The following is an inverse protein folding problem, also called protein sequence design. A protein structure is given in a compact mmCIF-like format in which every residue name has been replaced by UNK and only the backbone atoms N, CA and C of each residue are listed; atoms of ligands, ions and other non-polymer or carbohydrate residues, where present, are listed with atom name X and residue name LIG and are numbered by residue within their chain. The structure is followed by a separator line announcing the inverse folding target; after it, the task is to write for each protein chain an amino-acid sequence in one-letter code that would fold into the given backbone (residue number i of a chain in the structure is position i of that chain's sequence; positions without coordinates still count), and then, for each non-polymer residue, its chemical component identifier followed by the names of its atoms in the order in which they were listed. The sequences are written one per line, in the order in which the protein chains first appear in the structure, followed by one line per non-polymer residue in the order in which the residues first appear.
data_IF_202009284812
#
_entry.id   IF_202009284812
#
_cell.length_a   1.000
_cell.length_b   1.000
_cell.length_c   1.000
_cell.angle_alpha   90.00
_cell.angle_beta   90.00
_cell.angle_gamma   90.00
#
_symmetry.space_group_name_H-M   'P 1'
#
loop_
_entity.id
_entity.type
_entity.pdbx_description
1 polymer ?
#
# COMPACT_ATOMS: atom_id res chain seq x y z
N UNK A 1 12.69 -15.05 -2.58
CA UNK A 1 12.89 -13.63 -3.29
C UNK A 1 11.49 -12.94 -3.47
N UNK A 2 11.39 -11.65 -2.03
CA UNK A 2 9.97 -11.26 -1.94
C UNK A 2 9.53 -10.72 -3.13
N UNK A 3 8.19 -10.85 -3.45
CA UNK A 3 7.41 -9.87 -4.33
C UNK A 3 6.35 -9.30 -3.51
N UNK A 4 5.75 -8.49 -4.03
CA UNK A 4 4.81 -7.47 -3.91
C UNK A 4 3.45 -8.11 -5.13
N UNK A 5 2.26 -8.51 -4.31
CA UNK A 5 1.02 -9.27 -5.19
C UNK A 5 -0.07 -9.02 -4.72
N UNK A 6 -0.98 -8.07 -5.84
CA UNK A 6 -2.10 -7.28 -5.77
C UNK A 6 -3.51 -8.57 -5.85
N UNK A 7 -4.15 -8.69 -5.17
CA UNK A 7 -5.46 -9.89 -5.09
C UNK A 7 -6.55 -8.45 -4.91
N UNK A 8 -7.14 -8.32 -6.27
CA UNK A 8 -8.29 -7.54 -6.63
C UNK A 8 -9.45 -7.36 -6.25
N UNK A 9 -10.82 -6.71 -6.35
CA UNK A 9 -11.69 -6.65 -5.40
C UNK A 9 -12.35 -7.31 -6.65
N UNK A 10 -13.77 -7.80 -6.22
CA UNK A 10 -14.99 -8.72 -7.36
C UNK A 10 -14.74 -7.78 -8.34
N UNK A 11 -15.79 -8.25 -9.58
CA UNK A 11 -16.13 -7.73 -10.90
C UNK A 11 -15.48 -6.97 -12.21
N UNK A 12 -14.09 -7.01 -11.50
CA UNK A 12 -12.89 -6.89 -11.95
C UNK A 12 -12.15 -8.05 -13.08
N UNK A 13 -12.45 -7.71 -14.31
CA UNK A 13 -12.01 -8.44 -15.55
C UNK A 13 -10.62 -7.51 -16.05
N UNK A 14 -10.08 -6.78 -15.37
CA UNK A 14 -9.45 -5.99 -16.42
C UNK A 14 -8.11 -5.36 -15.49
N UNK A 15 -7.49 -5.89 -14.50
CA UNK A 15 -6.79 -5.19 -13.48
C UNK A 15 -5.38 -4.67 -13.95
N UNK A 16 -5.20 -4.71 -14.91
CA UNK A 16 -3.72 -4.09 -15.42
C UNK A 16 -4.37 -2.64 -15.93
N UNK A 17 -5.28 -2.21 -15.77
CA UNK A 17 -6.32 -0.96 -16.36
C UNK A 17 -6.99 -0.30 -15.58
N UNK A 18 -7.03 -1.01 -14.15
CA UNK A 18 -8.33 -0.50 -13.53
C UNK A 18 -7.99 0.15 -12.33
N UNK A 19 -8.10 1.31 -11.65
CA UNK A 19 -8.34 1.79 -10.50
C UNK A 19 -6.63 2.22 -10.35
N UNK A 20 -6.37 2.22 -9.49
CA UNK A 20 -4.80 2.65 -8.59
C UNK A 20 -3.66 0.96 -9.02
N UNK A 21 -4.18 0.15 -9.19
CA UNK A 21 -3.50 -1.29 -9.01
C UNK A 21 -2.53 -1.36 -9.97
N UNK A 22 -2.43 -0.75 -11.04
CA UNK A 22 -1.19 -0.98 -12.03
C UNK A 22 -0.07 0.23 -11.51
N UNK A 23 -0.63 1.33 -11.24
CA UNK A 23 0.03 2.37 -10.43
C UNK A 23 1.01 1.85 -9.19
N UNK A 24 0.49 1.31 -8.12
CA UNK A 24 0.91 0.77 -6.68
C UNK A 24 1.94 -0.09 -6.89
N UNK A 25 1.81 -1.29 -7.74
CA UNK A 25 2.52 -2.68 -7.79
C UNK A 25 3.90 -2.10 -8.52
N UNK A 26 3.61 -1.30 -10.22
CA UNK A 26 4.68 -1.04 -10.71
C UNK A 26 5.36 0.03 -9.93
N UNK A 27 5.36 1.07 -9.03
CA UNK A 27 5.45 2.26 -8.32
C UNK A 27 6.69 0.97 -7.28
N UNK A 28 5.88 0.24 -6.41
CA UNK A 28 6.27 -0.69 -5.50
C UNK A 28 7.82 -1.73 -6.27
N UNK A 29 7.37 -2.05 -7.67
CA UNK A 29 8.62 -3.00 -7.86
C UNK A 29 9.88 -2.16 -8.13
N UNK A 30 9.50 -0.67 -8.29
CA UNK A 30 10.60 0.48 -8.81
C UNK A 30 11.51 0.66 -7.32
N UNK A 31 10.75 0.77 -6.41
CA UNK A 31 10.98 1.14 -5.32
C UNK A 31 12.49 0.43 -4.76
N UNK A 32 13.31 1.31 -3.91
CA UNK A 32 14.40 0.69 -3.28
C UNK A 32 14.44 0.38 -1.82
N UNK A 33 15.14 -0.06 -1.30
CA UNK A 33 15.18 -0.50 0.27
C UNK A 33 16.05 -0.01 0.37
N UNK A 34 15.88 0.35 1.66
CA UNK A 34 16.71 1.64 2.09
C UNK A 34 18.12 1.42 2.79
N UNK A 35 18.38 0.08 3.05
CA UNK A 35 19.43 -0.59 3.87
C UNK A 35 20.45 -0.81 2.53
N UNK A 36 19.85 -1.81 1.51
CA UNK A 36 21.10 -2.38 0.58
C UNK A 36 20.80 -1.45 -0.63
N UNK A 37 20.12 -0.32 -0.83
CA UNK A 37 20.32 0.24 -2.03
C UNK A 37 19.17 -0.56 -3.52
N UNK A 38 19.29 -1.78 -2.88
CA UNK A 38 18.32 -2.86 -4.23
C UNK A 38 17.29 -2.67 -4.39
N UNK A 39 16.77 -3.16 -5.32
CA UNK A 39 14.86 -3.10 -5.67
C UNK A 39 14.36 -3.64 -4.14
N UNK A 40 13.18 -3.01 -4.06
CA UNK A 40 12.33 -3.44 -2.34
C UNK A 40 11.91 -4.97 -2.28
N UNK A 41 11.48 -5.37 -3.48
CA UNK A 41 10.51 -6.51 -4.12
C UNK A 41 11.41 -7.27 -5.32
N UNK A 42 12.93 -7.88 -4.74
CA UNK A 42 13.74 -8.55 -5.77
C UNK A 42 13.31 -9.70 -7.12
N UNK A 43 11.91 -10.09 -6.10
CA UNK A 43 11.17 -10.99 -7.02
C UNK A 43 10.04 -10.48 -8.13
N UNK A 44 9.94 -8.89 -8.29
CA UNK A 44 9.32 -8.17 -8.72
C UNK A 44 7.52 -8.02 -8.09
N UNK A 45 7.14 -8.19 -8.69
CA UNK A 45 5.38 -7.74 -9.17
C UNK A 45 4.42 -8.74 -9.44
N UNK A 46 2.97 -9.54 -9.04
CA UNK A 46 2.20 -9.82 -9.88
C UNK A 46 0.86 -9.16 -9.78
N UNK A 47 0.12 -9.04 -10.98
CA UNK A 47 -0.84 -7.77 -11.11
C UNK A 47 -1.82 -8.99 -12.14
N UNK A 48 -2.79 -10.05 -11.65
CA UNK A 48 -3.36 -10.54 -12.29
C UNK A 48 -4.95 -11.08 -12.52
N UNK A 49 -5.49 -10.65 -13.80
CA UNK A 49 -7.15 -11.21 -13.28
C UNK A 49 -7.24 -12.05 -11.88
N UNK A 50 -8.22 -12.57 -11.69
CA UNK A 50 -8.62 -13.63 -10.49
C UNK A 50 -9.48 -14.33 -11.83
N UNK A 51 -9.30 -15.57 -11.88
CA UNK A 51 -10.58 -16.33 -11.95
C UNK A 51 -11.83 -16.35 -11.60
N UNK A 52 -12.77 -16.52 -11.87
CA UNK A 52 -14.13 -16.35 -11.04
C UNK A 52 -14.34 -14.99 -10.50
N UNK A 53 -13.84 -13.85 -11.27
CA UNK A 53 -13.91 -12.32 -10.94
C UNK A 53 -14.99 -11.47 -10.66
N UNK A 54 -16.42 -12.25 -11.23
CA UNK A 54 -17.61 -11.41 -10.58
C UNK A 54 -17.89 -12.24 -8.71
N UNK A 55 -18.05 -13.03 -8.63
CA UNK A 55 -18.65 -13.50 -7.54
C UNK A 55 -17.27 -14.36 -6.50
N UNK A 56 -15.98 -13.81 -6.84
CA UNK A 56 -14.57 -14.08 -5.71
C UNK A 56 -15.03 -15.22 -4.95
N UNK A 57 -15.26 -16.42 -4.85
CA UNK A 57 -15.33 -17.19 -4.14
C UNK A 57 -14.19 -17.95 -3.92
N UNK A 58 -14.35 -18.03 -2.23
CA UNK A 58 -12.84 -18.33 -1.41
C UNK A 58 -12.58 -19.79 -2.28
N UNK A 59 -13.16 -20.60 -2.08
CA UNK A 59 -12.14 -21.98 -2.54
C UNK A 59 -11.63 -21.99 -4.01
N UNK A 60 -12.46 -20.84 -4.93
CA UNK A 60 -12.01 -20.63 -6.29
C UNK A 60 -10.59 -19.75 -6.29
N UNK A 61 -10.66 -18.30 -4.96
CA UNK A 61 -9.49 -17.60 -5.34
C UNK A 61 -8.14 -18.12 -4.41
N UNK A 62 -8.52 -18.59 -3.33
CA UNK A 62 -7.45 -19.25 -2.45
C UNK A 62 -7.09 -20.26 -2.98
N UNK A 63 -7.73 -21.33 -3.83
CA UNK A 63 -6.94 -22.29 -4.91
C UNK A 63 -6.16 -21.52 -5.79
N UNK A 64 -6.15 -20.70 -6.64
CA UNK A 64 -5.26 -19.40 -7.00
C UNK A 64 -4.13 -19.22 -6.55
N UNK A 65 -4.59 -18.42 -5.32
CA UNK A 65 -2.94 -17.83 -4.72
C UNK A 65 -2.28 -18.86 -4.54
N UNK A 66 -2.80 -20.49 -3.86
CA UNK A 66 -1.85 -20.96 -3.67
C UNK A 66 -1.48 -21.57 -4.61
N UNK A 67 -2.20 -22.40 -5.81
CA UNK A 67 -1.41 -23.30 -6.61
C UNK A 67 -0.68 -22.36 -8.00
N UNK A 68 -1.59 -21.13 -8.65
CA UNK A 68 -0.68 -20.46 -9.67
C UNK A 68 -0.15 -19.17 -9.60
N UNK A 69 -0.58 -18.74 -8.05
CA UNK A 69 0.11 -17.19 -7.80
C UNK A 69 1.72 -17.53 -7.05
N UNK A 70 1.76 -18.87 -6.13
CA UNK A 70 2.50 -19.74 -5.27
C UNK A 70 2.85 -18.59 -4.03
N UNK A 71 1.56 -18.29 -3.68
CA UNK A 71 1.92 -17.12 -2.68
C UNK A 71 2.80 -17.75 -1.28
N UNK A 72 3.75 -17.28 -0.94
CA UNK A 72 4.34 -18.15 0.29
C UNK A 72 4.81 -16.72 1.15
N UNK A 73 5.63 -17.33 2.30
CA UNK A 73 6.23 -16.37 3.65
C UNK A 73 7.37 -15.23 3.18
N UNK A 74 7.25 -15.38 1.94
CA UNK A 74 8.76 -14.25 1.11
C UNK A 74 7.77 -13.18 1.04
N UNK A 75 6.10 -13.13 0.84
CA UNK A 75 5.83 -11.96 -0.24
C UNK A 75 4.58 -11.49 0.33
N UNK A 76 4.70 -10.01 -0.36
CA UNK A 76 3.71 -9.19 0.38
C UNK A 76 2.88 -9.56 -0.64
N UNK A 77 1.31 -9.42 0.09
CA UNK A 77 -0.14 -9.08 -0.68
C UNK A 77 -0.86 -8.24 -0.12
N UNK A 78 -1.43 -7.07 -1.38
CA UNK A 78 -2.62 -6.30 -1.21
C UNK A 78 -3.57 -6.74 -1.64
N UNK A 79 -4.64 -6.75 -0.69
CA UNK A 79 -5.77 -7.20 -0.77
C UNK A 79 -6.60 -5.81 -1.06
N UNK A 80 -7.71 -5.73 -2.06
CA UNK A 80 -9.00 -4.63 -1.98
C UNK A 80 -9.67 -4.83 -1.99
N UNK A 81 -10.97 -4.59 -1.26
CA UNK A 81 -12.55 -5.17 -0.84
C UNK A 81 -12.29 -6.83 -0.94
N UNK A 82 -13.20 -7.70 -1.75
CA UNK A 82 -13.37 -8.91 -1.76
C UNK A 82 -12.05 -9.55 -1.69
N UNK A 83 -10.87 -8.92 -2.67
CA UNK A 83 -9.32 -9.29 -2.36
C UNK A 83 -8.70 -9.18 -0.57
N UNK A 84 -9.10 -8.29 -0.04
CA UNK A 84 -8.36 -8.24 1.66
C UNK A 84 -9.30 -9.58 1.85
N UNK A 85 -11.29 -9.65 2.10
CA UNK A 85 -11.65 -10.47 2.73
C UNK A 85 -10.89 -12.43 1.91
N UNK A 86 -10.55 -12.03 1.01
CA UNK A 86 -9.70 -13.45 0.36
C UNK A 86 -7.94 -13.55 1.44
N UNK A 87 -7.17 -12.24 1.35
CA UNK A 87 -6.18 -12.60 1.83
C UNK A 87 -6.24 -12.57 2.92
N UNK A 88 -7.28 -12.26 4.19
CA UNK A 88 -7.67 -12.39 5.23
C UNK A 88 -8.07 -13.90 5.40
N UNK A 89 -8.79 -14.76 4.27
CA UNK A 89 -8.60 -16.25 4.37
C UNK A 89 -7.79 -16.79 4.46
N UNK A 90 -6.91 -16.43 3.14
CA UNK A 90 -5.50 -17.47 3.38
C UNK A 90 -5.12 -17.25 3.95
N UNK A 91 -4.39 -16.46 4.91
CA UNK A 91 -3.54 -16.10 6.22
C UNK A 91 -4.57 -17.11 7.28
N UNK A 92 -5.60 -17.19 7.27
CA UNK A 92 -5.80 -18.14 8.37
C UNK A 92 -5.04 -19.52 8.67
N UNK A 93 -4.21 -20.15 7.32
CA UNK A 93 -3.41 -21.36 7.43
C UNK A 93 -2.21 -21.21 6.72
N UNK A 94 -2.17 -19.80 6.00
CA UNK A 94 -0.70 -19.65 5.21
C UNK A 94 0.04 -18.26 5.49
N UNK A 95 1.13 -18.52 5.55
CA UNK A 95 1.98 -17.13 6.36
C UNK A 95 2.39 -16.51 4.92
N UNK A 96 2.50 -15.18 5.21
CA UNK A 96 2.83 -14.23 4.11
C UNK A 96 3.92 -13.41 4.69
N UNK A 97 5.14 -12.96 4.40
CA UNK A 97 5.95 -11.63 4.53
C UNK A 97 4.79 -10.24 5.50
N UNK A 98 3.90 -9.97 4.39
CA UNK A 98 3.15 -9.19 4.95
C UNK A 98 1.58 -8.54 4.09
N UNK A 99 0.63 -8.07 4.92
CA UNK A 99 -0.18 -7.67 4.35
C UNK A 99 -0.87 -6.26 4.27
N UNK A 100 -1.38 -5.39 3.18
CA UNK A 100 -1.70 -4.31 2.72
C UNK A 100 -3.45 -5.28 2.84
N UNK A 101 -4.28 -4.27 3.50
CA UNK A 101 -5.60 -4.35 3.00
C UNK A 101 -6.39 -2.81 3.02
N UNK A 102 -7.05 -2.65 2.09
CA UNK A 102 -7.58 -1.42 1.40
C UNK A 102 -9.56 -2.00 1.28
N UNK A 103 -10.08 -1.35 2.26
CA UNK A 103 -11.80 -1.73 2.45
C UNK A 103 -11.72 -2.60 2.98
N UNK A 104 -11.26 -3.27 3.95
CA UNK A 104 -11.51 -4.81 4.40
C UNK A 104 -12.68 -4.57 5.53
N UNK A 105 -13.26 -6.04 5.51
CA UNK A 105 -14.84 -6.07 6.06
C UNK A 105 -14.93 -7.37 6.23
N UNK A 106 -15.59 -7.82 7.37
CA UNK A 106 -15.82 -8.59 8.44
C UNK A 106 -17.06 -9.61 8.07
N UNK A 107 -18.38 -9.27 7.61
CA UNK A 107 -19.51 -9.63 7.43
C UNK A 107 -20.04 -9.89 6.13
N UNK A 108 -21.12 -10.26 5.40
CA UNK A 108 -21.78 -10.22 4.28
C UNK A 108 -22.18 -9.11 4.00
N UNK A 109 -22.78 -8.15 4.71
CA UNK A 109 -23.03 -6.73 4.43
C UNK A 109 -24.75 -7.35 4.33
N UNK A 110 -25.29 -8.38 4.46
CA UNK A 110 -26.69 -8.78 4.16
C UNK A 110 -27.14 -8.49 2.40
N UNK A 111 -25.45 -8.88 2.01
CA UNK A 111 -25.47 -8.89 0.24
C UNK A 111 -25.69 -10.19 -0.03
N UNK A 112 -26.21 -10.24 -1.19
CA UNK A 112 -26.28 -12.11 -1.78
C UNK A 112 -25.15 -12.48 -2.51
N UNK A 113 -24.27 -11.73 -2.70
CA UNK A 113 -23.05 -11.69 -4.05
C UNK A 113 -22.17 -12.32 -3.39
N UNK A 114 -22.18 -11.32 -2.01
CA UNK A 114 -21.25 -11.30 -0.66
C UNK A 114 -21.36 -12.55 -0.27
N UNK A 115 -22.27 -13.07 0.57
CA UNK A 115 -22.54 -14.05 0.99
C UNK A 115 -22.58 -15.45 0.27
N UNK A 116 -22.47 -15.31 -1.33
CA UNK A 116 -22.53 -16.38 -2.16
C UNK A 116 -20.57 -16.74 -2.47
N UNK A 117 -20.04 -16.04 -2.16
CA UNK A 117 -18.56 -15.10 -1.92
C UNK A 117 -17.94 -16.51 -1.53
N UNK A 118 -18.75 -17.16 -0.05
CA UNK A 118 -18.08 -17.87 0.81
C UNK A 118 -17.26 -17.58 2.06
N UNK A 119 -16.74 -16.33 2.17
CA UNK A 119 -16.23 -16.08 3.26
C UNK A 119 -16.70 -15.45 4.03
N UNK A 120 -17.62 -15.61 4.47
CA UNK A 120 -18.15 -14.74 5.57
C UNK A 120 -19.55 -16.07 6.70
N UNK A 121 -19.42 -17.06 5.98
CA UNK A 121 -19.99 -18.45 6.59
C UNK A 121 -19.85 -18.98 7.90
N UNK A 122 -18.37 -18.46 7.83
CA UNK A 122 -18.24 -19.04 9.29
C UNK A 122 -17.19 -18.15 9.92
N UNK A 123 -17.08 -17.66 11.33
CA UNK A 123 -15.99 -17.20 12.28
C UNK A 123 -14.91 -16.97 11.70
N UNK A 124 -14.20 -15.52 11.84
CA UNK A 124 -12.68 -15.26 11.22
C UNK A 124 -12.08 -15.66 12.44
N UNK A 125 -10.41 -16.82 12.20
CA UNK A 125 -9.38 -16.81 13.05
C UNK A 125 -8.59 -15.51 13.02
N UNK A 126 -8.89 -14.60 13.84
CA UNK A 126 -8.65 -13.26 13.89
C UNK A 126 -6.67 -13.37 14.25
N UNK A 127 -6.64 -14.02 15.02
CA UNK A 127 -5.43 -14.73 16.24
C UNK A 127 -4.14 -15.37 15.31
N UNK A 128 -4.76 -16.08 14.24
CA UNK A 128 -3.67 -17.09 13.16
C UNK A 128 -3.47 -16.35 12.13
N UNK A 129 -4.79 -15.12 11.72
CA UNK A 129 -3.97 -14.58 10.52
C UNK A 129 -3.04 -13.35 10.73
N UNK A 130 -3.12 -12.65 12.63
CA UNK A 130 -1.85 -11.53 12.70
C UNK A 130 -0.77 -12.65 12.73
N UNK A 131 -0.63 -14.16 13.37
CA UNK A 131 0.43 -14.29 13.90
C UNK A 131 0.81 -15.15 12.56
N UNK A 132 0.56 -15.18 11.29
CA UNK A 132 0.59 -15.61 9.79
C UNK A 132 1.41 -14.55 8.84
N UNK A 133 1.58 -12.58 9.03
CA UNK A 133 1.95 -12.21 9.03
C UNK A 133 2.87 -11.49 10.05
N UNK A 134 3.98 -11.10 9.33
CA UNK A 134 5.16 -10.67 10.14
C UNK A 134 4.69 -9.24 10.26
N UNK A 135 3.45 -8.18 9.43
CA UNK A 135 2.78 -7.17 9.37
C UNK A 135 1.92 -6.59 8.89
N UNK A 136 0.93 -6.29 9.12
CA UNK A 136 -0.82 -5.86 8.38
C UNK A 136 -0.41 -4.12 8.57
N UNK A 137 -0.65 -3.72 7.25
CA UNK A 137 -1.27 -2.36 7.67
C UNK A 137 -3.08 -1.93 6.68
N UNK A 138 -3.74 -1.63 7.29
CA UNK A 138 -5.01 -1.16 6.67
C UNK A 138 -5.18 0.15 6.55
N UNK A 139 -6.27 0.42 4.97
CA UNK A 139 -6.38 1.69 4.61
C UNK A 139 -7.84 1.43 4.84
N UNK A 140 -8.16 2.73 5.60
CA UNK A 140 -9.93 2.51 5.33
C UNK A 140 -10.35 4.11 5.22
N UNK A 141 -11.41 4.19 4.75
CA UNK A 141 -12.13 5.50 4.00
C UNK A 141 -13.75 5.66 5.14
N UNK A 142 -14.35 6.33 5.43
CA UNK A 142 -15.22 7.08 6.49
C UNK A 142 -15.88 7.27 5.33
N UNK A 143 -15.60 7.71 4.02
CA UNK A 143 -17.20 7.91 2.64
C UNK A 143 -17.05 6.56 1.66
N UNK A 144 -16.55 5.62 2.44
CA UNK A 144 -16.89 4.43 1.82
C UNK A 144 -18.31 3.86 1.72
N UNK A 145 -18.90 3.70 0.61
CA UNK A 145 -20.38 3.90 -0.01
C UNK A 145 -20.80 2.13 0.07
N UNK A 146 -19.54 1.32 0.01
CA UNK A 146 -20.22 0.09 -0.10
C UNK A 146 -19.57 -0.70 1.03
N UNK A 147 -18.86 -0.34 1.78
CA UNK A 147 -18.48 -0.58 2.72
C UNK A 147 -18.46 -0.09 4.55
N UNK A 148 -19.12 -0.40 4.98
CA UNK A 148 -19.46 0.55 6.05
C UNK A 148 -18.25 0.69 7.04
N UNK A 149 -17.67 1.93 7.29
CA UNK A 149 -16.61 2.10 7.96
C UNK A 149 -16.43 1.56 9.31
N UNK A 150 -17.37 1.04 10.21
CA UNK A 150 -17.64 0.24 11.26
C UNK A 150 -17.82 -0.93 10.79
N UNK A 151 -17.61 -2.03 9.92
CA UNK A 151 -16.67 -3.04 9.58
C UNK A 151 -15.36 -3.11 8.91
N UNK A 152 -14.88 -1.84 8.88
CA UNK A 152 -13.42 -1.99 8.72
C UNK A 152 -12.50 -1.47 9.60
N UNK A 153 -13.07 -0.53 10.64
CA UNK A 153 -12.82 -0.58 11.87
C UNK A 153 -13.15 -1.48 12.76
N UNK A 154 -13.67 -2.86 12.58
CA UNK A 154 -13.89 -3.83 13.14
C UNK A 154 -12.92 -5.05 12.95
N UNK A 155 -12.54 -4.95 11.81
CA UNK A 155 -11.30 -5.81 11.14
C UNK A 155 -10.12 -5.05 12.23
N UNK A 156 -10.40 -3.79 11.82
CA UNK A 156 -8.94 -2.98 12.56
C UNK A 156 -8.40 -3.61 13.99
N UNK A 157 -9.55 -3.74 14.31
CA UNK A 157 -9.54 -4.05 16.07
C UNK A 157 -9.82 -5.44 16.44
N UNK A 158 -9.59 -6.33 15.84
CA UNK A 158 -9.57 -7.83 15.96
C UNK A 158 -7.94 -7.90 15.45
N UNK A 159 -7.06 -7.44 14.40
CA UNK A 159 -5.76 -7.75 14.68
C UNK A 159 -5.14 -7.07 15.07
N UNK A 160 -4.49 -7.89 16.01
CA UNK A 160 -3.46 -7.48 16.94
C UNK A 160 -2.01 -6.91 15.78
N UNK A 161 -1.49 -5.57 16.47
CA UNK A 161 -0.55 -5.33 16.24
C UNK A 161 -0.63 -4.64 14.12
N UNK A 162 -1.68 -3.95 14.42
CA UNK A 162 -2.22 -3.73 12.81
C UNK A 162 -1.83 -2.25 12.80
N UNK A 163 -0.93 -1.42 11.90
CA UNK A 163 -1.22 -0.14 11.28
C UNK A 163 -2.09 0.39 10.33
N UNK A 164 -2.93 0.86 11.37
CA UNK A 164 -4.77 1.67 11.27
C UNK A 164 -4.03 3.04 10.41
N UNK A 165 -5.18 3.19 8.77
CA UNK A 165 -4.75 4.36 8.61
C UNK A 165 -5.79 4.41 8.02
N UNK A 166 -6.91 5.74 8.45
CA UNK A 166 -7.86 6.37 7.90
C UNK A 166 -7.99 7.50 7.07
N UNK A 167 -8.26 7.66 5.86
CA UNK A 167 -8.45 8.20 4.28
C UNK A 167 -10.14 8.53 4.23
N UNK A 168 -10.41 10.21 4.96
CA UNK A 168 -11.15 10.41 4.72
C UNK A 168 -11.19 11.07 3.03
N UNK A 169 -12.49 10.33 2.51
CA UNK A 169 -12.93 11.44 1.00
C UNK A 169 -12.39 10.18 -0.02
N UNK A 170 -11.78 9.21 0.52
CA UNK A 170 -10.87 8.07 -0.46
C UNK A 170 -12.37 6.97 -0.95
N UNK A 171 -13.48 7.18 -1.08
CA UNK A 171 -14.56 6.45 -1.54
C UNK A 171 -14.37 4.43 -1.14
N UNK A 172 -14.87 3.90 -1.69
CA UNK A 172 -14.23 2.36 -1.97
C UNK A 172 -13.06 2.53 -2.67
N UNK A 173 -12.17 3.22 -2.65
CA UNK A 173 -10.89 3.11 -3.44
C UNK A 173 -11.10 2.81 -4.31
N UNK A 174 -12.31 3.21 -5.33
CA UNK A 174 -12.24 2.94 -6.53
C UNK A 174 -12.12 3.55 -7.86
N UNK A 175 -12.18 5.08 -7.65
CA UNK A 175 -11.65 6.56 -8.39
C UNK A 175 -10.82 6.92 -8.94
N UNK A 176 -9.81 6.14 -7.97
CA UNK A 176 -8.39 6.86 -7.90
C UNK A 176 -7.32 5.68 -8.83
N UNK A 177 -6.66 6.91 -9.79
CA UNK A 177 -5.77 6.33 -10.28
C UNK A 177 -4.26 5.90 -9.48
N UNK A 178 -4.40 6.63 -9.01
CA UNK A 178 -2.58 6.58 -8.05
C UNK A 178 -3.37 6.28 -6.33
N UNK A 179 -2.40 5.67 -5.58
CA UNK A 179 -2.24 5.41 -3.97
C UNK A 179 -1.28 5.97 -3.62
N UNK A 180 -0.84 7.47 -3.70
CA UNK A 180 0.37 7.94 -3.08
C UNK A 180 0.80 7.36 -1.65
N UNK A 181 -0.33 7.47 -1.01
CA UNK A 181 -0.58 7.26 0.88
C UNK A 181 0.14 5.92 0.83
N UNK A 182 -0.12 4.44 -0.33
CA UNK A 182 0.16 3.37 0.16
C UNK A 182 1.92 3.01 -0.05
N UNK A 183 2.23 4.21 -0.86
CA UNK A 183 3.52 3.64 -1.91
C UNK A 183 4.93 4.42 -1.11
N UNK A 184 4.15 6.38 -0.92
CA UNK A 184 5.11 7.22 -0.68
C UNK A 184 5.56 7.13 0.30
N UNK A 185 7.17 7.18 0.48
CA UNK A 185 7.67 7.62 1.77
C UNK A 185 8.14 9.13 1.77
N UNK A 186 6.97 9.96 3.16
CA UNK A 186 7.68 11.72 3.41
C UNK A 186 8.82 11.41 4.22
N UNK A 187 9.82 12.24 3.27
CA UNK A 187 11.35 12.74 3.96
C UNK A 187 11.67 14.13 4.18
N UNK A 188 11.63 13.84 5.53
CA UNK A 188 12.06 15.30 6.06
C UNK A 188 13.61 15.38 6.59
N UNK A 189 13.74 16.62 6.09
CA UNK A 189 15.31 17.20 5.73
C UNK A 189 15.41 18.82 6.77
N UNK A 190 16.15 18.72 7.50
CA UNK A 190 16.86 19.93 8.39
C UNK A 190 18.03 20.92 6.92
N UNK A 191 18.00 21.86 6.45
CA UNK A 191 18.43 22.26 5.44
C UNK A 191 18.84 23.97 5.77
N UNK A 192 20.10 23.71 6.10
CA UNK A 192 20.75 25.69 6.34
C UNK A 192 20.69 26.49 5.16
N UNK A 193 19.25 27.39 5.30
CA UNK A 193 19.16 28.28 3.88
C UNK A 193 19.61 29.64 4.34
N UNK A 194 20.35 30.46 4.04
CA UNK A 194 21.11 32.30 4.52
C UNK A 194 20.29 32.88 3.64
N UNK A 195 19.70 32.81 2.54
CA UNK A 195 18.93 33.84 2.09
C UNK A 195 17.68 33.41 1.52
N UNK A 196 17.08 34.24 1.13
CA UNK A 196 15.68 34.02 0.31
C UNK A 196 15.63 33.64 -1.00
N UNK A 197 16.93 33.31 -1.39
CA UNK A 197 17.03 32.81 -3.00
C UNK A 197 17.17 31.13 -2.42
N UNK A 198 17.73 30.64 -1.52
CA UNK A 198 17.84 29.51 -1.47
C UNK A 198 16.88 28.08 -1.51
N UNK A 199 15.52 28.80 -1.13
CA UNK A 199 14.18 27.80 -1.69
C UNK A 199 13.94 27.75 -3.02
N UNK A 200 14.28 29.11 -3.82
CA UNK A 200 14.34 28.84 -5.56
C UNK A 200 15.31 27.60 -5.98
N UNK A 201 16.77 27.70 -5.29
CA UNK A 201 17.64 26.82 -5.99
C UNK A 201 17.31 25.08 -5.45
N UNK A 202 16.72 24.79 -4.31
CA UNK A 202 16.32 24.28 -3.90
C UNK A 202 15.49 23.05 -5.22
N UNK A 203 13.80 23.98 -5.01
CA UNK A 203 12.84 23.80 -5.72
C UNK A 203 13.16 23.61 -7.20
N UNK A 204 14.40 23.89 -7.79
CA UNK A 204 14.49 23.75 -9.18
C UNK A 204 14.89 22.69 -9.23
N UNK A 205 16.04 21.97 -8.36
CA UNK A 205 16.73 20.76 -8.08
C UNK A 205 15.37 19.58 -8.18
N UNK A 206 14.92 20.00 -7.12
CA UNK A 206 13.89 18.72 -6.97
C UNK A 206 13.06 18.39 -7.83
N UNK A 207 12.47 19.59 -8.70
CA UNK A 207 11.41 19.56 -9.62
C UNK A 207 11.69 19.25 -11.10
N UNK A 208 13.65 18.87 -11.20
CA UNK A 208 13.89 18.10 -11.92
C UNK A 208 14.22 16.59 -11.69
N UNK A 209 14.30 16.20 -10.44
CA UNK A 209 14.68 14.81 -10.18
C UNK A 209 13.65 14.03 -9.91
N UNK A 210 13.48 12.93 -11.24
CA UNK A 210 12.97 12.37 -11.08
C UNK A 210 12.72 11.50 -10.32
N UNK A 211 11.39 10.58 -9.97
CA UNK A 211 11.11 10.10 -8.92
C UNK A 211 10.74 10.96 -7.66
N UNK A 212 10.79 12.28 -7.61
CA UNK A 212 9.74 13.17 -6.81
C UNK A 212 8.61 13.54 -7.09
N UNK A 213 7.40 13.00 -5.98
CA UNK A 213 6.11 13.05 -6.45
C UNK A 213 5.45 14.53 -5.75
N UNK A 214 5.68 14.85 -4.41
CA UNK A 214 5.70 16.07 -4.12
C UNK A 214 6.83 16.67 -3.55
N UNK A 215 6.45 18.15 -2.70
CA UNK A 215 7.68 18.51 -2.01
C UNK A 215 7.44 19.90 -1.31
N UNK A 216 7.69 19.90 0.11
CA UNK A 216 7.56 22.00 0.54
C UNK A 216 8.77 21.83 0.84
N UNK A 217 9.45 23.36 0.71
CA UNK A 217 10.28 24.07 0.86
C UNK A 217 10.01 25.35 1.98
N UNK A 218 10.46 25.08 2.97
CA UNK A 218 10.46 26.16 4.45
C UNK A 218 11.53 27.06 4.85
N UNK A 219 11.80 28.14 3.98
CA UNK A 219 12.97 29.12 4.49
C UNK A 219 12.36 29.17 6.02
N UNK A 220 11.46 29.09 6.87
CA UNK A 220 11.13 29.72 8.10
C UNK A 220 11.77 28.35 9.13
N UNK A 221 11.17 27.38 8.77
CA UNK A 221 11.29 26.42 9.61
C UNK A 221 12.89 25.74 9.31
N UNK A 222 13.41 26.28 8.04
CA UNK A 222 14.71 25.81 7.86
C UNK A 222 14.53 24.15 7.59
N UNK A 223 13.54 23.61 6.57
CA UNK A 223 13.04 22.04 6.23
C UNK A 223 13.02 22.61 5.03
N UNK A 224 12.89 20.65 4.77
CA UNK A 224 12.53 20.54 3.01
C UNK A 224 11.73 18.98 3.04
N UNK A 225 10.16 18.85 2.93
CA UNK A 225 9.85 17.89 2.78
C UNK A 225 9.85 17.22 1.47
N UNK A 226 10.07 16.03 1.26
CA UNK A 226 9.64 15.39 -0.26
C UNK A 226 9.10 14.72 -0.13
N UNK A 227 7.86 14.33 -0.63
CA UNK A 227 7.34 12.93 -1.21
C UNK A 227 7.93 12.12 -2.07
N UNK A 228 8.16 11.05 -1.99
CA UNK A 228 8.98 10.39 -3.11
C UNK A 228 8.32 8.55 -2.66
N UNK A 229 8.02 7.71 -3.57
CA UNK A 229 8.08 6.72 -3.76
C UNK A 229 9.41 5.67 -3.98
N UNK A 230 10.08 6.05 -5.16
CA UNK A 230 11.07 5.77 -5.80
C UNK A 230 12.61 5.65 -5.44
N UNK A 231 12.22 7.17 -4.97
CA UNK A 231 14.44 7.63 -4.28
C UNK A 231 14.20 7.23 -2.67
N UNK A 232 15.61 7.00 -2.73
CA UNK A 232 15.88 6.83 -0.90
C UNK A 232 15.91 8.44 -0.45
N UNK A 233 15.98 8.25 1.25
CA UNK A 233 16.46 8.94 1.78
C UNK A 233 17.76 9.75 1.57
N UNK A 234 18.66 9.26 0.74
CA UNK A 234 20.23 9.73 0.90
C UNK A 234 20.31 10.03 -0.78
N UNK A 235 19.52 9.50 -1.62
CA UNK A 235 19.42 10.10 -2.84
C UNK A 235 18.68 11.68 -2.90
N UNK A 236 17.67 11.44 -2.39
CA UNK A 236 16.90 12.99 -2.41
C UNK A 236 17.77 14.23 -1.19
N UNK A 237 18.84 13.86 0.01
CA UNK A 237 19.85 14.16 0.51
C UNK A 237 20.92 14.76 -0.45
N UNK A 238 21.60 13.84 -1.17
CA UNK A 238 22.36 14.37 -2.20
C UNK A 238 21.90 14.97 -3.62
N UNK A 239 21.09 15.46 -3.35
CA UNK A 239 20.45 16.20 -4.63
C UNK A 239 20.11 17.56 -3.88
N UNK A 240 19.35 17.79 -2.58
CA UNK A 240 19.66 18.63 -1.93
C UNK A 240 21.23 19.65 -1.86
N UNK A 241 21.94 18.66 -0.97
CA UNK A 241 23.09 19.18 -0.74
C UNK A 241 23.71 19.96 -2.00
N UNK A 242 23.55 19.14 -3.48
CA UNK A 242 24.03 19.53 -4.85
C UNK A 242 23.55 21.21 -4.97
N UNK A 243 22.76 21.65 -4.55
CA UNK A 243 22.40 23.20 -4.18
C UNK A 243 23.67 23.79 -3.28
N UNK A 244 24.48 23.17 -3.26
CA UNK A 244 25.33 24.55 -2.17
C UNK A 244 24.97 24.75 -0.21
N UNK A 245 23.51 23.78 -0.08
CA UNK A 245 22.79 23.99 1.12
C UNK A 245 23.60 22.82 2.32
N UNK A 246 23.80 22.90 3.11
CA UNK A 246 24.07 22.23 4.13
C UNK A 246 22.64 21.61 4.56
N UNK A 247 22.40 20.54 4.47
CA UNK A 247 21.42 19.72 4.60
C UNK A 247 22.15 18.11 5.31
N UNK A 248 20.64 17.93 6.13
CA UNK A 248 21.06 16.34 7.01
C UNK A 248 19.68 16.04 6.88
N UNK A 249 19.45 14.71 7.35
CA UNK A 249 18.23 14.27 7.74
C UNK A 249 17.53 14.56 9.03
N UNK A 250 16.18 15.02 9.03
CA UNK A 250 15.81 15.02 10.32
C UNK A 250 16.05 13.85 10.93
N UNK A 251 15.82 14.28 12.42
CA UNK A 251 15.27 12.86 12.99
C UNK A 251 14.07 12.80 13.22
N UNK A 252 13.13 11.97 13.71
CA UNK A 252 11.73 11.43 13.93
C UNK A 252 11.90 12.18 15.40
#
# INVERSE_FOLDING_TARGET
MSRILLVPGNGNNRVETSMWYPSVVKRLAEAKDAQSGGPLFPGGYELRTFPDYLLAREHIWTKFMEEELRIGENDVVIGHSSGAAAILRYAETRKVKGIVLVSAYHSDLGDDMERASGYFNRPWKWDDIAKNAEWIVQFSSPSDHLVPIDEQRFVSRQLNGVDYIELPGRGHFISDRTFPELVEKQYKYDVTMSCGGCPGAIIRTLKKLDGVDNFDVSLENQSVTVDSATLSKQEILTAIQQTGKPAMVAEN
#
